data_IF_293358686433
#
_entry.id   IF_293358686433
#
_cell.length_a   1.000
_cell.length_b   1.000
_cell.length_c   1.000
_cell.angle_alpha   90.00
_cell.angle_beta   90.00
_cell.angle_gamma   90.00
#
_symmetry.space_group_name_H-M   'P 1'
#
loop_
_entity.id
_entity.type
_entity.pdbx_description
1 polymer ?
#
# COMPACT_ATOMS: atom_id res chain seq x y z
N UNK A 1 19.00 6.32 18.68
CA UNK A 1 18.12 6.62 17.62
C UNK A 1 17.55 7.90 17.13
N UNK A 2 18.37 9.04 15.92
CA UNK A 2 17.74 10.02 15.57
C UNK A 2 16.41 9.46 15.30
N UNK A 3 15.61 10.71 15.36
CA UNK A 3 14.35 10.92 14.88
C UNK A 3 13.92 10.71 13.61
N UNK A 4 13.16 10.69 13.28
CA UNK A 4 12.69 10.79 11.59
C UNK A 4 12.58 12.32 11.03
N UNK A 5 13.90 13.15 10.50
CA UNK A 5 13.64 14.00 9.68
C UNK A 5 13.51 14.13 8.43
N UNK A 6 12.86 14.79 7.54
CA UNK A 6 12.55 15.02 6.21
C UNK A 6 12.72 16.47 5.96
N UNK A 7 13.10 17.47 6.82
CA UNK A 7 13.42 18.78 5.99
C UNK A 7 14.01 18.78 4.84
N UNK A 8 13.43 19.55 3.97
CA UNK A 8 13.93 19.61 2.36
C UNK A 8 13.68 18.24 1.46
N UNK A 9 12.63 17.48 2.12
CA UNK A 9 11.93 15.88 1.56
C UNK A 9 10.90 16.88 0.66
N UNK A 10 9.87 16.25 -0.45
CA UNK A 10 9.09 16.49 -1.00
C UNK A 10 8.25 15.09 -1.06
N UNK A 11 6.85 15.02 -0.76
CA UNK A 11 6.04 13.88 -1.36
C UNK A 11 4.70 14.16 -1.60
N UNK A 12 4.27 13.21 -2.13
CA UNK A 12 2.77 12.54 -2.55
C UNK A 12 1.95 12.36 -1.92
N UNK A 13 1.06 12.55 -1.37
CA UNK A 13 -0.22 11.27 -0.72
C UNK A 13 -1.59 11.51 -1.35
N UNK A 14 -1.73 10.41 -1.89
CA UNK A 14 -3.21 10.62 -2.04
C UNK A 14 -4.32 9.58 -1.50
N UNK A 15 -5.28 10.28 -1.67
CA UNK A 15 -6.89 9.94 -0.44
C UNK A 15 -5.76 10.92 0.92
N UNK A 16 -5.30 12.22 0.44
CA UNK A 16 -4.55 12.59 1.78
C UNK A 16 -5.53 13.45 2.38
N UNK A 17 -6.96 13.72 2.05
CA UNK A 17 -7.72 14.89 2.38
C UNK A 17 -8.86 14.13 4.14
N UNK A 18 -8.61 12.91 4.50
CA UNK A 18 -9.21 12.27 5.26
C UNK A 18 -8.56 10.78 5.83
N UNK A 19 -8.65 10.49 6.68
CA UNK A 19 -9.04 9.39 7.63
C UNK A 19 -7.11 9.02 7.66
N UNK A 20 -7.03 7.98 6.95
CA UNK A 20 -5.19 7.55 7.10
C UNK A 20 -4.69 8.60 6.39
N UNK A 21 -4.89 8.59 5.04
CA UNK A 21 -3.89 9.97 4.28
C UNK A 21 -3.77 10.83 4.74
N UNK A 22 -4.73 11.71 5.50
CA UNK A 22 -4.79 12.80 6.16
C UNK A 22 -3.51 12.59 7.40
N UNK A 23 -4.15 12.00 8.28
CA UNK A 23 -2.21 11.36 8.87
C UNK A 23 -1.19 11.26 9.10
N UNK A 24 -1.39 10.27 7.84
CA UNK A 24 -0.14 10.85 6.91
C UNK A 24 0.58 11.87 6.65
N UNK A 25 -0.15 12.70 5.72
CA UNK A 25 0.43 13.44 5.56
C UNK A 25 0.21 15.07 6.43
N UNK A 26 0.00 14.91 7.26
CA UNK A 26 0.14 15.79 8.63
C UNK A 26 1.63 15.40 9.31
N UNK A 27 0.94 14.08 9.68
CA UNK A 27 2.46 13.70 10.51
C UNK A 27 3.87 14.06 9.40
N UNK A 28 4.34 13.39 7.60
CA UNK A 28 4.72 14.08 7.07
C UNK A 28 5.38 15.53 6.96
N UNK A 29 4.62 16.35 6.93
CA UNK A 29 4.45 17.46 7.10
C UNK A 29 5.20 17.91 8.51
N UNK A 30 5.00 17.37 9.50
CA UNK A 30 5.29 17.92 11.00
C UNK A 30 7.12 17.50 11.27
N UNK A 31 7.17 16.49 10.17
CA UNK A 31 8.79 15.99 10.20
C UNK A 31 9.54 16.96 8.95
N UNK A 32 8.86 18.19 8.61
CA UNK A 32 9.65 18.99 7.76
C UNK A 32 9.77 18.68 6.63
N UNK A 33 8.44 17.85 5.83
CA UNK A 33 8.34 17.41 4.30
C UNK A 33 7.23 18.61 3.60
N UNK A 34 7.62 18.59 1.61
CA UNK A 34 6.59 19.07 1.62
C UNK A 34 5.52 18.39 1.07
N UNK A 35 4.44 18.37 1.31
CA UNK A 35 3.20 17.34 0.90
C UNK A 35 2.52 17.78 -0.35
N UNK A 36 2.24 16.93 -1.46
CA UNK A 36 1.27 17.13 -2.11
C UNK A 36 -0.10 16.32 -1.91
N UNK A 37 -1.09 16.44 -1.07
CA UNK A 37 -2.18 16.54 -0.47
C UNK A 37 -3.40 16.13 -1.77
N UNK A 38 -3.22 15.12 -2.50
CA UNK A 38 -4.64 14.59 -3.62
C UNK A 38 -5.70 14.01 -2.53
N UNK A 39 -6.68 14.67 -3.36
CA UNK A 39 -7.95 14.16 -2.76
C UNK A 39 -8.98 14.63 -3.56
N UNK A 40 -10.13 13.56 -4.16
CA UNK A 40 -10.47 14.21 -5.89
C UNK A 40 -11.85 15.02 -5.48
N UNK A 41 -12.29 15.05 -3.81
CA UNK A 41 -13.39 16.21 -3.88
C UNK A 41 -13.14 17.45 -3.74
N UNK A 42 -13.44 18.21 -4.67
CA UNK A 42 -13.32 19.78 -4.66
C UNK A 42 -14.29 20.36 -3.92
N UNK A 43 -15.71 19.98 -4.00
CA UNK A 43 -16.44 21.14 -3.26
C UNK A 43 -16.59 20.28 -1.89
N UNK A 44 -15.93 19.31 -1.24
CA UNK A 44 -15.89 19.42 0.40
C UNK A 44 -14.46 20.19 0.64
N UNK A 45 -13.94 19.87 -0.37
CA UNK A 45 -12.45 20.62 -0.17
C UNK A 45 -11.87 19.91 0.77
N UNK A 46 -11.75 18.66 0.80
CA UNK A 46 -10.98 17.64 2.26
C UNK A 46 -9.69 17.82 1.94
N UNK A 47 -8.96 18.05 0.32
CA UNK A 47 -7.48 18.27 0.43
C UNK A 47 -7.05 20.07 0.39
N UNK A 48 -7.85 20.80 0.22
CA UNK A 48 -7.29 22.30 0.86
C UNK A 48 -7.32 22.57 2.04
N UNK A 49 -8.67 21.70 2.88
CA UNK A 49 -8.42 22.41 4.44
C UNK A 49 -7.33 21.44 4.82
N UNK A 50 -7.09 20.20 4.58
CA UNK A 50 -5.25 19.70 5.19
C UNK A 50 -4.18 19.84 4.69
N UNK A 51 -4.50 21.22 3.35
CA UNK A 51 -2.70 21.60 2.79
C UNK A 51 -3.05 22.68 3.84
N UNK A 52 -3.66 23.41 4.27
CA UNK A 52 -4.05 24.74 4.54
C UNK A 52 -3.61 24.56 6.34
N UNK A 53 -4.28 22.96 6.94
CA UNK A 53 -4.06 22.99 8.12
C UNK A 53 -2.38 22.41 8.44
N UNK A 54 -1.48 21.98 7.72
CA UNK A 54 -0.06 21.91 7.49
C UNK A 54 0.81 23.65 7.26
N UNK A 55 0.04 24.60 6.42
CA UNK A 55 0.74 25.58 6.27
C UNK A 55 0.59 26.44 7.31
N UNK A 56 -0.96 26.15 8.30
CA UNK A 56 -1.13 27.01 9.67
C UNK A 56 0.41 26.78 10.48
N UNK A 57 0.87 25.24 9.87
CA UNK A 57 1.74 24.75 11.43
C UNK A 57 2.71 24.94 10.92
N UNK A 58 3.23 26.00 10.18
CA UNK A 58 4.04 26.64 9.46
C UNK A 58 5.19 25.35 8.37
N UNK A 59 4.06 24.22 8.30
CA UNK A 59 4.77 23.29 7.13
C UNK A 59 4.47 23.78 5.74
N UNK A 60 4.91 22.41 4.55
CA UNK A 60 4.64 23.30 3.42
C UNK A 60 3.44 22.19 2.22
N UNK A 61 2.46 22.62 1.81
CA UNK A 61 1.58 21.77 0.99
C UNK A 61 1.24 22.52 0.34
N UNK A 62 0.47 21.47 -1.09
CA UNK A 62 -0.40 21.94 -1.78
C UNK A 62 -1.58 20.65 -2.25
N UNK A 63 -3.01 21.40 -2.03
CA UNK A 63 -4.18 20.24 -2.60
C UNK A 63 -3.78 20.09 -4.48
N UNK A 64 -4.05 18.88 -4.43
CA UNK A 64 -4.36 18.44 -5.74
C UNK A 64 -6.23 17.68 -5.49
N UNK A 65 -7.23 17.57 -6.36
CA UNK A 65 -8.43 17.29 -6.79
C UNK A 65 -8.76 16.51 -7.76
N UNK A 66 -7.61 16.15 -8.16
CA UNK A 66 -7.39 14.92 -9.61
C UNK A 66 -8.02 13.32 -8.45
N UNK A 67 -8.78 13.00 -9.79
CA UNK A 67 -8.87 11.61 -9.82
C UNK A 67 -7.97 10.67 -9.90
N UNK A 68 -7.84 9.73 -8.70
CA UNK A 68 -6.59 8.79 -8.94
C UNK A 68 -6.99 7.85 -10.11
N UNK A 69 -8.06 7.81 -10.42
CA UNK A 69 -7.96 6.74 -11.49
C UNK A 69 -8.48 7.50 -13.63
N UNK A 70 -7.98 8.86 -13.25
CA UNK A 70 -7.77 9.07 -14.71
C UNK A 70 -6.16 8.62 -15.33
N UNK A 71 -5.88 8.02 -16.17
CA UNK A 71 -4.73 7.80 -16.31
C UNK A 71 -3.70 8.73 -16.55
N UNK A 72 -3.81 10.53 -16.41
CA UNK A 72 -2.59 11.36 -16.33
C UNK A 72 -2.47 11.84 -15.26
N UNK A 73 -3.42 11.16 -13.91
CA UNK A 73 -3.39 11.75 -12.28
C UNK A 73 -1.78 11.74 -11.63
N UNK A 74 -1.16 10.68 -12.40
CA UNK A 74 0.02 10.61 -11.53
C UNK A 74 1.21 11.55 -12.23
N UNK A 75 1.29 11.86 -12.96
CA UNK A 75 2.04 12.30 -14.01
C UNK A 75 1.63 13.89 -13.80
N UNK A 76 0.28 14.30 -13.76
CA UNK A 76 -0.25 15.81 -12.86
C UNK A 76 0.63 15.90 -11.30
N UNK A 77 0.42 14.87 -10.44
CA UNK A 77 0.59 14.96 -9.22
C UNK A 77 2.26 15.09 -9.39
N UNK A 78 2.51 14.37 -9.87
CA UNK A 78 4.84 14.38 -9.97
C UNK A 78 4.71 16.01 -10.46
N UNK A 79 4.04 16.33 -11.99
CA UNK A 79 4.58 17.70 -12.37
C UNK A 79 4.31 18.97 -11.00
N UNK A 80 3.11 18.52 -10.21
CA UNK A 80 2.68 19.50 -9.06
C UNK A 80 3.57 19.41 -8.16
N UNK A 81 4.39 18.43 -8.08
CA UNK A 81 5.54 18.23 -7.02
C UNK A 81 6.81 18.93 -7.42
N UNK A 82 7.21 18.73 -8.57
CA UNK A 82 8.13 19.40 -9.06
C UNK A 82 7.94 20.98 -9.23
N UNK A 83 6.90 21.42 -9.52
CA UNK A 83 6.21 22.51 -9.63
C UNK A 83 6.01 23.54 -8.36
N UNK A 84 6.39 22.87 -7.80
CA UNK A 84 6.00 23.81 -6.28
C UNK A 84 7.34 23.67 -5.28
N UNK A 85 7.37 22.44 -5.25
CA UNK A 85 8.65 22.10 -4.78
C UNK A 85 9.69 21.98 -5.15
N UNK A 86 10.18 21.46 -6.15
CA UNK A 86 11.89 21.65 -7.27
C UNK A 86 11.80 20.05 -7.13
N UNK A 87 11.36 19.12 -6.25
CA UNK A 87 11.29 17.68 -6.54
C UNK A 87 10.17 16.80 -5.71
N UNK A 88 10.30 15.38 -5.99
CA UNK A 88 9.95 14.59 -5.57
C UNK A 88 11.08 13.33 -4.71
N UNK A 89 10.55 13.07 -3.50
CA UNK A 89 11.61 11.98 -2.85
C UNK A 89 10.98 10.65 -2.39
N UNK A 90 9.51 10.92 -2.37
CA UNK A 90 8.44 9.84 -1.74
C UNK A 90 7.35 10.10 -2.36
N UNK A 91 6.39 8.81 -2.28
CA UNK A 91 4.92 8.56 -3.22
C UNK A 91 3.65 7.69 -1.71
N UNK A 92 3.27 8.40 -1.42
CA UNK A 92 1.81 7.10 -0.38
C UNK A 92 0.77 6.91 -1.39
N UNK A 93 0.38 5.83 -1.14
CA UNK A 93 -0.89 5.45 -2.53
C UNK A 93 -1.62 5.28 -0.76
N UNK A 94 -2.77 6.16 -0.65
CA UNK A 94 -3.63 5.74 0.31
C UNK A 94 -5.08 6.23 -0.24
N UNK A 95 -5.02 6.13 -1.51
CA UNK A 95 -6.60 7.17 -1.98
C UNK A 95 -7.49 5.15 -2.36
N UNK A 96 -8.70 5.46 -1.70
CA UNK A 96 -8.86 3.96 -2.02
C UNK A 96 -11.35 4.02 -1.95
N UNK A 97 -11.40 3.37 -2.38
CA UNK A 97 -12.90 2.84 -2.37
C UNK A 97 -13.08 1.73 -2.14
N UNK A 98 -14.38 1.58 -1.06
CA UNK A 98 -15.12 0.31 -1.26
C UNK A 98 -16.36 0.22 -1.57
N UNK A 99 -16.86 -0.85 -1.90
CA UNK A 99 -18.59 -1.42 -2.67
C UNK A 99 -19.01 -2.82 -1.70
N UNK A 100 -19.27 -2.70 -0.38
CA UNK A 100 -19.92 -3.96 0.32
C UNK A 100 -20.90 -4.20 0.02
N UNK A 101 -20.64 -5.84 -0.91
CA UNK A 101 -21.96 -6.50 -1.05
C UNK A 101 -21.38 -8.08 -0.75
N UNK A 102 -22.40 -8.84 -0.75
CA UNK A 102 -22.14 -10.51 -1.08
C UNK A 102 -21.90 -10.60 -2.75
N UNK A 103 -20.42 -11.64 -2.76
CA UNK A 103 -19.93 -11.34 -3.86
C UNK A 103 -20.53 -12.04 -4.74
N UNK A 104 -21.96 -13.02 -4.62
CA UNK A 104 -22.82 -13.09 -5.77
C UNK A 104 -23.86 -11.94 -6.09
N UNK A 105 -23.86 -10.71 -5.22
CA UNK A 105 -24.83 -9.88 -4.95
C UNK A 105 -23.95 -8.87 -6.00
N UNK A 106 -22.67 -8.58 -5.97
CA UNK A 106 -21.63 -7.48 -6.77
C UNK A 106 -21.70 -7.64 -7.70
N UNK A 107 -22.06 -6.36 -8.45
CA UNK A 107 -22.17 -6.34 -10.10
C UNK A 107 -20.72 -6.18 -10.58
N UNK A 108 -20.64 -6.53 -11.63
CA UNK A 108 -19.14 -6.27 -12.85
C UNK A 108 -18.62 -4.87 -12.47
N UNK A 109 -19.76 -3.76 -12.67
CA UNK A 109 -19.50 -2.42 -12.82
C UNK A 109 -18.96 -2.06 -11.49
N UNK A 110 -19.62 -2.40 -10.24
CA UNK A 110 -19.40 -1.95 -9.01
C UNK A 110 -17.79 -2.51 -8.62
N UNK A 111 -17.72 -3.73 -9.41
CA UNK A 111 -16.50 -4.45 -9.03
C UNK A 111 -15.42 -3.66 -9.53
N UNK A 112 -15.62 -3.32 -10.97
CA UNK A 112 -14.51 -2.37 -11.88
C UNK A 112 -14.05 -1.21 -11.37
N UNK A 113 -15.29 -0.31 -11.04
CA UNK A 113 -15.02 1.02 -10.31
C UNK A 113 -14.22 0.69 -9.00
N UNK A 114 -14.11 -0.52 -8.16
CA UNK A 114 -13.11 -0.29 -7.03
C UNK A 114 -11.67 -0.77 -7.78
N UNK A 115 -11.48 -1.93 -8.53
CA UNK A 115 -10.49 -1.85 -9.43
C UNK A 115 -9.75 -0.85 -10.17
N UNK A 116 -10.79 0.21 -10.51
CA UNK A 116 -10.35 1.50 -11.24
C UNK A 116 -9.63 2.12 -9.95
N UNK A 117 -9.63 2.84 -9.13
CA UNK A 117 -9.40 3.41 -8.10
C UNK A 117 -8.09 2.75 -7.22
N UNK A 118 -8.10 1.43 -6.44
CA UNK A 118 -7.22 1.16 -5.76
C UNK A 118 -6.43 0.48 -6.46
N UNK A 119 -6.22 -0.06 -7.92
CA UNK A 119 -5.51 -0.58 -8.35
C UNK A 119 -4.97 0.16 -9.43
N UNK A 120 -5.96 0.68 -10.50
CA UNK A 120 -5.52 1.40 -12.04
C UNK A 120 -4.87 2.76 -10.76
N UNK A 121 -5.50 3.16 -10.19
CA UNK A 121 -5.40 4.33 -9.82
C UNK A 121 -3.61 4.08 -9.06
N UNK A 122 -3.82 3.30 -7.92
CA UNK A 122 -2.25 3.23 -7.15
C UNK A 122 -1.13 2.82 -8.74
N UNK A 123 -1.55 2.13 -9.04
CA UNK A 123 -0.33 1.57 -10.07
C UNK A 123 -0.19 3.05 -10.94
N UNK A 124 -0.70 3.87 -11.24
CA UNK A 124 -0.62 4.95 -12.24
C UNK A 124 0.60 5.83 -11.28
N UNK A 125 -0.23 6.40 -10.18
CA UNK A 125 0.75 7.37 -9.44
C UNK A 125 1.90 6.99 -8.89
N UNK A 126 1.91 5.42 -8.85
CA UNK A 126 3.31 4.50 -8.51
C UNK A 126 4.14 4.44 -9.50
N UNK A 127 3.63 4.26 -10.52
CA UNK A 127 4.62 4.32 -12.19
C UNK A 127 4.77 5.13 -12.73
N UNK A 128 4.12 6.63 -12.60
CA UNK A 128 4.32 8.11 -12.48
C UNK A 128 6.12 8.37 -11.70
N UNK A 129 6.21 7.84 -10.35
CA UNK A 129 6.62 8.45 -9.18
C UNK A 129 7.64 7.36 -9.63
N UNK A 130 7.90 6.10 -10.02
CA UNK A 130 8.60 5.46 -10.26
C UNK A 130 9.63 5.82 -11.21
N UNK A 131 8.98 6.68 -12.51
CA UNK A 131 9.55 7.07 -13.39
C UNK A 131 10.96 7.94 -13.03
N UNK A 132 10.26 9.04 -11.99
CA UNK A 132 10.70 10.43 -11.98
C UNK A 132 11.63 10.09 -10.82
N UNK A 133 11.91 9.00 -9.44
CA UNK A 133 12.45 8.61 -8.64
C UNK A 133 13.55 7.87 -8.77
N UNK A 134 13.46 6.89 -10.27
CA UNK A 134 14.73 6.02 -10.11
C UNK A 134 15.14 7.30 -11.38
N UNK A 135 15.15 8.18 -12.31
CA UNK A 135 15.62 9.34 -13.08
C UNK A 135 16.43 10.25 -11.92
N UNK A 136 15.79 10.27 -10.79
CA UNK A 136 16.55 11.50 -10.18
C UNK A 136 17.35 10.50 -8.41
N UNK A 137 18.10 9.56 -8.72
CA UNK A 137 18.67 8.58 -8.33
C UNK A 137 18.13 7.95 -6.97
N UNK A 138 16.90 7.93 -7.01
CA UNK A 138 16.16 7.04 -5.63
C UNK A 138 14.88 7.78 -5.17
N UNK A 139 14.23 6.93 -4.07
CA UNK A 139 13.54 7.47 -3.49
C UNK A 139 12.61 6.07 -2.56
N UNK A 140 11.33 6.48 -2.19
CA UNK A 140 10.91 5.84 -1.39
C UNK A 140 8.86 5.98 -2.09
N UNK A 141 8.48 5.25 -2.07
CA UNK A 141 6.75 4.22 -2.29
C UNK A 141 6.41 3.26 -1.24
N UNK A 142 5.70 4.23 -0.72
CA UNK A 142 4.36 3.40 0.18
C UNK A 142 3.26 3.51 -0.54
N UNK A 143 2.82 1.88 -0.64
CA UNK A 143 1.62 1.53 -1.05
C UNK A 143 0.81 0.98 -0.01
N UNK A 144 -0.91 1.55 0.53
CA UNK A 144 -1.37 1.32 1.12
C UNK A 144 -2.23 0.12 0.95
N UNK A 145 -2.04 -1.17 1.29
CA UNK A 145 -3.06 -2.34 1.58
C UNK A 145 -4.42 -2.37 2.32
N UNK A 146 -4.60 -3.18 2.71
CA UNK A 146 -5.33 -4.31 3.92
C UNK A 146 -4.87 -5.81 4.08
N UNK A 147 -5.18 -5.95 5.57
CA UNK A 147 -5.55 -7.12 5.59
C UNK A 147 -6.50 -8.17 4.53
N UNK A 148 -7.56 -7.18 4.20
CA UNK A 148 -8.51 -7.87 3.92
C UNK A 148 -7.80 -8.30 2.35
N UNK A 149 -7.16 -8.11 1.56
CA UNK A 149 -5.84 -8.45 0.69
C UNK A 149 -4.78 -10.09 0.87
N UNK A 150 -4.82 -10.03 2.14
CA UNK A 150 -4.13 -11.22 2.75
C UNK A 150 -5.02 -12.36 2.57
N UNK A 151 -6.26 -12.25 3.84
CA UNK A 151 -7.46 -13.08 4.46
C UNK A 151 -8.64 -13.13 3.67
N UNK A 152 -8.56 -12.67 2.55
CA UNK A 152 -9.86 -12.32 2.25
C UNK A 152 -11.04 -11.49 3.35
N UNK A 153 -12.08 -11.22 3.01
CA UNK A 153 -13.03 -10.58 4.20
C UNK A 153 -14.38 -10.60 3.64
N UNK A 154 -15.42 -11.03 3.93
CA UNK A 154 -16.67 -11.20 3.41
C UNK A 154 -17.66 -10.17 3.30
N UNK A 155 -18.41 -9.89 2.26
CA UNK A 155 -18.94 -8.74 2.25
C UNK A 155 -18.03 -7.72 1.04
N UNK A 156 -16.63 -7.87 1.21
CA UNK A 156 -15.52 -6.65 0.54
C UNK A 156 -15.03 -7.23 -0.48
N UNK A 157 -15.85 -8.38 -1.33
CA UNK A 157 -14.89 -9.12 -2.32
C UNK A 157 -13.97 -8.20 -3.31
N UNK A 158 -14.73 -7.08 -3.75
CA UNK A 158 -13.84 -5.95 -5.09
C UNK A 158 -12.81 -5.32 -4.05
N UNK A 159 -12.85 -4.84 -2.80
CA UNK A 159 -11.69 -4.24 -2.35
C UNK A 159 -11.00 -5.34 -1.54
N UNK A 160 -11.23 -6.83 -1.18
CA UNK A 160 -10.07 -7.60 -0.92
C UNK A 160 -9.56 -8.03 -2.04
N UNK A 161 -9.62 -8.17 -3.23
CA UNK A 161 -9.13 -8.57 -4.51
C UNK A 161 -7.97 -7.63 -4.93
N UNK A 162 -8.99 -6.00 -5.05
CA UNK A 162 -8.08 -4.65 -4.97
C UNK A 162 -6.76 -4.78 -4.48
N UNK A 163 -7.22 -5.02 -3.10
CA UNK A 163 -5.73 -5.03 -1.82
C UNK A 163 -4.82 -6.06 -2.11
N UNK A 164 -5.21 -7.22 -2.36
CA UNK A 164 -4.26 -8.35 -2.98
C UNK A 164 -3.57 -7.98 -4.09
N UNK A 165 -4.27 -7.37 -4.66
CA UNK A 165 -3.53 -7.03 -6.25
C UNK A 165 -2.53 -5.99 -5.82
N UNK A 166 -2.59 -4.79 -4.77
CA UNK A 166 -1.65 -3.44 -4.52
C UNK A 166 -1.09 -4.29 -3.81
N UNK A 167 -0.21 -5.28 -3.01
CA UNK A 167 0.36 -6.29 -2.36
C UNK A 167 1.16 -7.07 -3.07
N UNK A 168 1.10 -7.57 -4.50
CA UNK A 168 1.87 -8.25 -5.70
C UNK A 168 2.37 -6.88 -6.35
N UNK A 169 1.98 -6.19 -6.70
CA UNK A 169 2.49 -4.87 -6.92
C UNK A 169 3.28 -4.19 -5.79
N UNK A 170 3.25 -4.16 -5.28
CA UNK A 170 4.31 -3.63 -4.59
C UNK A 170 6.23 -4.11 -4.14
N UNK A 171 5.61 -5.82 -4.25
CA UNK A 171 6.65 -6.49 -3.91
C UNK A 171 7.09 -6.77 -5.76
N UNK A 172 6.70 -6.29 -6.39
CA UNK A 172 7.32 -6.46 -7.63
C UNK A 172 8.01 -5.26 -7.96
N UNK A 173 7.23 -4.05 -7.76
CA UNK A 173 8.10 -2.87 -8.24
C UNK A 173 9.23 -2.60 -6.93
N UNK A 174 9.47 -2.99 -6.01
CA UNK A 174 10.47 -3.48 -4.63
C UNK A 174 11.60 -3.81 -5.38
N UNK A 175 11.21 -5.22 -6.13
CA UNK A 175 12.43 -5.83 -7.10
C UNK A 175 12.99 -5.08 -8.59
N UNK A 176 12.04 -4.71 -9.16
CA UNK A 176 12.50 -3.99 -10.37
C UNK A 176 13.19 -2.62 -9.72
N UNK A 177 12.66 -1.71 -8.80
CA UNK A 177 13.45 -0.36 -8.34
C UNK A 177 14.55 -0.72 -7.45
N UNK A 178 14.86 -2.02 -6.71
CA UNK A 178 16.11 -2.25 -5.67
C UNK A 178 17.46 -1.36 -6.43
N UNK A 179 17.83 -1.85 -7.58
CA UNK A 179 18.77 -1.30 -8.65
C UNK A 179 19.12 0.30 -8.49
N UNK A 180 17.97 0.95 -8.49
CA UNK A 180 17.71 2.44 -8.66
C UNK A 180 17.89 2.86 -7.84
N UNK A 181 17.63 2.47 -6.28
CA UNK A 181 18.06 3.17 -5.25
C UNK A 181 16.03 3.43 -4.75
N UNK A 182 15.08 3.04 -5.65
CA UNK A 182 13.99 3.41 -5.30
C UNK A 182 13.19 2.11 -4.62
N UNK A 183 13.07 2.32 -2.86
CA UNK A 183 12.35 1.01 -2.51
C UNK A 183 10.87 1.46 -1.95
N UNK A 184 10.32 0.27 -2.38
CA UNK A 184 9.01 0.02 -2.03
C UNK A 184 8.63 -1.15 -1.36
N UNK A 185 7.75 -0.71 0.03
CA UNK A 185 7.00 -1.20 0.68
C UNK A 185 5.63 -0.88 0.61
N UNK A 186 4.78 -2.16 1.49
CA UNK A 186 3.30 -2.21 1.36
C UNK A 186 2.61 -2.01 2.99
N UNK A 187 2.15 -1.22 3.09
CA UNK A 187 1.43 -1.27 4.55
C UNK A 187 0.20 -1.62 5.05
N UNK A 188 -0.55 -2.26 5.68
CA UNK A 188 -1.79 -2.80 6.02
C UNK A 188 -2.21 -2.47 7.15
N UNK A 189 -2.63 -0.99 7.04
CA UNK A 189 -3.30 -0.36 8.36
C UNK A 189 -4.56 -0.92 8.84
N UNK A 190 -4.87 -1.44 10.65
CA UNK A 190 -5.79 -1.02 10.86
C UNK A 190 -6.09 -0.09 11.87
N UNK A 191 -7.55 0.69 11.15
CA UNK A 191 -7.31 2.27 11.82
C UNK A 191 -9.04 2.32 11.89
N UNK A 192 -9.51 2.83 12.80
CA UNK A 192 -10.63 3.70 12.72
C UNK A 192 -11.16 4.92 11.86
N UNK A 193 -11.87 4.97 10.86
CA UNK A 193 -11.82 5.71 9.66
C UNK A 193 -13.41 5.76 9.32
N UNK A 194 -13.73 6.42 8.32
CA UNK A 194 -14.37 7.10 8.19
C UNK A 194 -15.43 5.55 7.22
N UNK A 195 -13.88 4.82 6.37
CA UNK A 195 -15.03 3.62 6.02
C UNK A 195 -14.74 2.69 6.68
N UNK A 196 -14.03 2.53 7.51
CA UNK A 196 -14.08 1.80 9.12
C UNK A 196 -14.88 1.39 9.78
N UNK A 197 -15.35 2.77 10.35
CA UNK A 197 -15.91 3.25 11.80
C UNK A 197 -17.28 1.96 11.98
N UNK A 198 -18.31 1.53 10.82
CA UNK A 198 -19.06 1.19 11.03
C UNK A 198 -19.08 -0.48 10.93
N UNK A 199 -17.29 -1.14 10.59
CA UNK A 199 -17.35 -2.71 11.08
C UNK A 199 -16.14 -2.71 12.27
N UNK A 200 -16.15 -1.23 13.09
CA UNK A 200 -15.21 -1.23 14.34
C UNK A 200 -16.04 -1.22 15.52
N UNK A 201 -15.49 -2.51 16.02
CA UNK A 201 -15.99 -2.81 17.41
C UNK A 201 -15.76 -1.57 18.09
N UNK A 202 -16.56 -1.14 19.08
CA UNK A 202 -16.57 0.19 20.06
C UNK A 202 -15.29 -0.10 20.64
N UNK A 203 -15.09 -0.65 21.36
CA UNK A 203 -13.50 -1.20 22.50
C UNK A 203 -12.53 -0.75 21.37
N UNK A 204 -12.57 -0.80 20.55
CA UNK A 204 -10.97 -0.35 19.57
C UNK A 204 -11.05 0.71 19.14
N UNK A 205 -12.41 1.48 19.05
CA UNK A 205 -12.22 2.98 18.26
C UNK A 205 -11.48 3.90 18.65
N UNK A 206 -11.09 3.88 20.01
CA UNK A 206 -10.11 4.76 19.74
C UNK A 206 -8.91 4.84 20.16
N UNK A 207 -8.59 3.24 20.45
CA UNK A 207 -7.17 2.95 20.18
C UNK A 207 -6.91 2.82 18.74
N UNK A 208 -7.59 2.46 17.93
CA UNK A 208 -7.30 2.07 16.68
C UNK A 208 -7.07 3.09 15.59
N UNK A 209 -6.63 4.66 16.28
CA UNK A 209 -6.34 5.88 15.28
C UNK A 209 -5.33 5.96 14.28
N UNK A 210 -6.03 6.46 13.13
CA UNK A 210 -5.12 6.83 11.98
C UNK A 210 -3.78 7.40 12.30
N UNK A 211 -3.74 8.18 13.31
CA UNK A 211 -2.52 8.69 13.80
C UNK A 211 -1.57 7.69 14.24
N UNK A 212 -1.96 6.73 14.84
CA UNK A 212 -1.27 5.89 15.56
C UNK A 212 0.00 4.67 14.42
N UNK A 213 -0.50 5.30 13.03
CA UNK A 213 0.16 4.48 12.12
C UNK A 213 0.57 5.28 11.36
N UNK A 214 0.60 6.80 11.43
CA UNK A 214 1.89 7.70 10.39
C UNK A 214 3.33 7.58 10.57
N UNK A 215 3.52 7.47 12.42
CA UNK A 215 5.46 7.17 12.22
C UNK A 215 5.98 6.08 11.43
N UNK A 216 5.28 5.08 11.17
CA UNK A 216 5.52 3.74 10.36
C UNK A 216 5.50 4.24 9.10
N UNK A 217 4.82 4.79 7.97
CA UNK A 217 4.52 6.09 7.27
C UNK A 217 5.99 6.27 7.00
N UNK A 218 6.16 7.32 8.01
CA UNK A 218 7.55 8.52 8.04
C UNK A 218 8.76 7.58 8.10
N UNK A 219 8.99 6.45 8.68
CA UNK A 219 10.30 5.17 9.36
C UNK A 219 10.79 5.15 7.54
N UNK A 220 9.20 4.62 6.44
CA UNK A 220 9.59 3.67 5.51
C UNK A 220 10.12 5.20 4.52
N UNK A 221 9.48 6.34 4.65
CA UNK A 221 9.94 7.10 3.90
C UNK A 221 10.97 7.66 4.20
N UNK A 222 12.23 7.64 5.05
CA UNK A 222 12.87 7.96 5.28
C UNK A 222 14.47 8.01 4.33
N UNK A 223 15.00 8.40 4.11
CA UNK A 223 16.42 8.35 2.77
C UNK A 223 17.12 7.45 3.87
N UNK A 224 17.14 7.41 4.82
CA UNK A 224 18.15 6.66 5.40
C UNK A 224 18.01 4.72 5.88
N UNK A 225 16.29 4.62 5.53
CA UNK A 225 15.80 3.31 5.34
C UNK A 225 16.34 2.31 4.36
N UNK A 226 16.69 1.32 4.71
CA UNK A 226 16.74 0.21 3.62
C UNK A 226 15.69 -1.02 3.65
N UNK A 227 14.77 -0.71 4.38
CA UNK A 227 13.51 -1.45 3.78
C UNK A 227 13.05 -2.13 2.18
N UNK A 228 12.78 -2.83 1.21
CA UNK A 228 12.82 -3.01 0.06
C UNK A 228 11.25 -4.44 0.23
N UNK A 229 9.84 -4.06 -0.14
CA UNK A 229 9.34 -5.40 -0.60
C UNK A 229 8.51 -6.00 1.03
N UNK A 230 8.72 -5.52 1.81
CA UNK A 230 8.18 -4.97 3.19
C UNK A 230 6.68 -5.41 3.00
N UNK A 231 5.63 -6.21 3.70
CA UNK A 231 4.48 -6.59 3.79
C UNK A 231 3.88 -6.06 5.59
N UNK A 232 3.64 -5.21 5.64
CA UNK A 232 3.53 -4.72 6.99
C UNK A 232 2.13 -3.99 7.70
N UNK A 233 1.60 -5.30 8.26
CA UNK A 233 0.73 -4.79 9.25
C UNK A 233 1.21 -3.76 10.69
N UNK A 234 0.06 -2.16 10.22
CA UNK A 234 0.57 -1.81 11.57
C UNK A 234 -0.56 -1.20 12.16
N UNK A 235 -1.02 -0.81 14.17
CA UNK A 235 -1.81 -0.23 14.23
C UNK A 235 -1.62 0.30 15.39
N UNK A 236 -1.94 1.06 16.62
CA UNK A 236 -2.57 1.04 17.75
C UNK A 236 -0.70 1.34 18.34
N UNK A 237 0.29 2.13 17.66
CA UNK A 237 1.71 1.70 18.03
C UNK A 237 2.50 0.34 17.63
N UNK A 238 1.79 -1.01 17.13
CA UNK A 238 2.08 -1.80 16.85
C UNK A 238 2.24 -2.28 15.49
N UNK A 239 3.03 -2.95 15.50
CA UNK A 239 3.51 -3.74 14.31
C UNK A 239 3.83 -5.64 13.71
N UNK A 240 3.12 -6.09 12.71
CA UNK A 240 3.45 -7.29 12.65
C UNK A 240 4.39 -7.30 11.40
N UNK A 241 5.26 -8.19 10.67
CA UNK A 241 5.86 -8.37 9.31
C UNK A 241 5.20 -9.81 9.09
N UNK A 242 4.78 -9.51 8.25
CA UNK A 242 3.93 -10.26 7.12
C UNK A 242 4.75 -10.94 5.63
N UNK A 243 4.83 -12.69 5.63
CA UNK A 243 5.08 -13.43 4.59
C UNK A 243 4.40 -13.98 3.53
N UNK A 244 4.75 -14.44 2.66
CA UNK A 244 3.85 -15.54 1.46
C UNK A 244 5.02 -17.12 1.90
N UNK A 245 4.39 -17.90 2.50
CA UNK A 245 4.42 -19.30 2.72
C UNK A 245 4.45 -20.32 1.91
N UNK A 246 5.20 -20.91 1.07
CA UNK A 246 5.16 -22.05 0.08
C UNK A 246 5.99 -23.40 1.25
N UNK A 247 5.05 -24.30 1.38
CA UNK A 247 5.29 -25.34 2.05
C UNK A 247 6.61 -26.53 1.29
N UNK A 248 6.53 -27.73 2.17
CA UNK A 248 7.47 -29.20 1.31
C UNK A 248 6.50 -29.26 0.28
N UNK A 249 7.66 -29.97 -0.84
CA UNK A 249 6.99 -30.47 -1.85
C UNK A 249 6.84 -31.76 -1.66
N UNK A 250 5.44 -32.30 -2.60
CA UNK A 250 4.76 -33.87 -2.08
C UNK A 250 4.51 -34.21 -3.67
N UNK A 251 5.02 -35.57 -3.94
CA UNK A 251 4.66 -35.95 -5.44
C UNK A 251 3.13 -36.45 -5.33
N UNK A 252 2.45 -35.92 -6.45
CA UNK A 252 1.51 -36.40 -6.81
C UNK A 252 1.13 -37.83 -7.67
N UNK A 253 0.18 -38.89 -7.33
CA UNK A 253 0.40 -40.60 -7.74
C UNK A 253 -0.99 -39.72 -9.45
N UNK A 254 -0.57 -40.96 -9.68
CA UNK A 254 -1.17 -40.95 -11.54
C UNK A 254 -3.08 -41.01 -11.30
N UNK A 255 -3.27 -41.50 -10.06
CA UNK A 255 -4.62 -41.20 -9.38
C UNK A 255 -4.52 -40.78 -8.42
N UNK A 256 -5.67 -39.49 -8.17
CA UNK A 256 -5.99 -38.93 -6.80
C UNK A 256 -7.45 -38.49 -6.82
N UNK A 257 -7.50 -39.49 -5.75
CA UNK A 257 -8.86 -38.59 -5.14
C UNK A 257 -8.91 -37.27 -4.26
N UNK A 258 -10.27 -36.88 -3.69
CA UNK A 258 -9.99 -36.02 -3.15
C UNK A 258 -9.54 -36.31 -1.73
N UNK A 259 -9.68 -37.16 -1.10
CA UNK A 259 -9.04 -37.62 0.34
C UNK A 259 -7.74 -37.77 0.15
N UNK A 260 -7.04 -38.17 -1.11
CA UNK A 260 -6.12 -38.26 -1.56
C UNK A 260 -4.96 -36.84 -1.39
N UNK A 261 -6.16 -36.07 -1.75
CA UNK A 261 -5.66 -34.74 -2.43
C UNK A 261 -4.86 -33.81 -0.96
N UNK A 262 -6.15 -34.45 -0.25
CA UNK A 262 -6.24 -33.62 1.31
C UNK A 262 -5.56 -33.97 2.13
N UNK A 263 -4.49 -35.82 2.01
CA UNK A 263 -3.72 -35.95 2.52
C UNK A 263 -2.55 -35.43 2.11
N UNK A 264 -2.05 -35.62 0.94
CA UNK A 264 -0.79 -34.27 0.45
C UNK A 264 -0.99 -33.08 0.53
N UNK A 265 -2.20 -32.72 0.91
CA UNK A 265 -2.10 -31.01 1.76
C UNK A 265 -1.55 -30.97 2.79
N UNK A 266 -2.14 -32.26 3.70
CA UNK A 266 -1.68 -32.27 5.10
C UNK A 266 0.02 -32.61 5.25
N UNK A 267 0.72 -33.66 4.40
CA UNK A 267 2.09 -33.83 4.02
C UNK A 267 2.59 -32.45 3.62
N UNK A 268 2.44 -31.86 2.93
CA UNK A 268 3.17 -30.47 2.02
C UNK A 268 3.03 -29.86 3.48
N UNK A 269 2.55 -29.13 4.22
CA UNK A 269 2.07 -28.57 5.07
C UNK A 269 2.97 -29.08 6.75
N UNK A 270 3.21 -30.43 6.81
CA UNK A 270 3.81 -30.90 7.61
C UNK A 270 5.84 -30.68 7.21
N UNK A 271 5.75 -30.64 5.99
CA UNK A 271 7.40 -30.29 5.31
C UNK A 271 7.91 -28.45 5.84
N UNK A 272 9.02 -28.11 5.52
CA UNK A 272 9.46 -27.55 6.06
C UNK A 272 9.03 -25.86 5.12
N UNK A 273 8.83 -24.77 5.97
CA UNK A 273 8.34 -23.61 5.18
C UNK A 273 9.76 -22.80 4.42
N UNK A 274 9.18 -22.42 3.03
CA UNK A 274 10.05 -21.64 2.21
C UNK A 274 9.26 -20.23 2.06
N UNK A 275 10.05 -19.08 2.23
CA UNK A 275 9.75 -17.97 2.01
C UNK A 275 10.59 -17.69 0.35
N UNK A 276 10.09 -17.12 -0.40
CA UNK A 276 10.47 -16.51 -1.75
C UNK A 276 10.33 -15.05 -1.91
N UNK A 277 11.81 -14.30 -2.54
CA UNK A 277 11.67 -12.94 -2.97
C UNK A 277 10.77 -12.74 -4.05
N UNK A 278 10.95 -13.65 -5.05
CA UNK A 278 10.14 -13.63 -6.36
C UNK A 278 9.71 -14.65 -6.91
N UNK A 279 8.48 -14.46 -7.66
CA UNK A 279 8.26 -16.37 -8.35
C UNK A 279 9.21 -16.94 -9.21
N UNK A 280 10.11 -16.27 -9.43
CA UNK A 280 11.26 -17.29 -9.86
C UNK A 280 12.29 -17.69 -9.05
N UNK A 281 12.21 -17.17 -8.15
CA UNK A 281 13.19 -18.00 -6.92
C UNK A 281 12.22 -19.83 -6.46
N UNK A 282 10.91 -19.42 -6.18
CA UNK A 282 9.84 -20.31 -5.83
C UNK A 282 9.97 -21.10 -6.79
N UNK A 283 9.89 -21.30 -8.06
CA UNK A 283 10.08 -21.82 -9.39
C UNK A 283 10.80 -22.46 -9.53
N UNK A 284 12.28 -21.52 -9.26
CA UNK A 284 13.47 -22.66 -9.28
C UNK A 284 13.33 -23.47 -8.29
N UNK A 285 13.45 -23.59 -6.77
CA UNK A 285 13.18 -24.56 -5.67
C UNK A 285 12.78 -25.81 -6.12
N UNK A 286 11.25 -25.22 -6.69
CA UNK A 286 10.04 -26.26 -6.79
C UNK A 286 10.90 -27.15 -8.08
N UNK A 287 11.23 -26.71 -9.09
CA UNK A 287 11.77 -27.50 -10.23
C UNK A 287 13.04 -28.42 -9.83
N UNK A 288 14.16 -27.82 -8.91
CA UNK A 288 15.10 -28.92 -8.48
C UNK A 288 14.47 -29.62 -7.81
N UNK A 289 13.05 -29.49 -6.67
CA UNK A 289 13.22 -30.46 -6.24
C UNK A 289 12.25 -31.69 -6.87
N UNK A 290 11.59 -31.74 -7.88
CA UNK A 290 10.75 -32.47 -8.94
C UNK A 290 11.31 -32.56 -10.37
N UNK A 291 12.50 -32.20 -10.51
CA UNK A 291 13.00 -32.60 -11.67
C UNK A 291 14.27 -33.73 -11.42
N UNK A 292 14.41 -34.56 -12.14
CA UNK A 292 15.20 -35.83 -11.93
C UNK A 292 17.08 -35.60 -12.09
#
# INVERSE_FOLDING_TARGET
MSAVDLTGRAGIVTGGGKGLGRAFALHLASLGAAVVVNNRNREVDSAGRVAAEITAAGGRAVADYSDVADPHAGEDLVALALREFGRLDFCVTSAAVSAPAMFHKTSLEAFAAVQAVNVLGTAGVAAAAARHLRAAGGGRIVLVASTAGLHGEPTVSAYAASKGAVIALGRTIAEEGAARGVLTNVLLPYATTQMTDAGMAEQFRDAMTADSVAPVVAALVDPRGTLNGEVIVAANGSLRATATIEWGTVRVPAALDPEGLAGLLAASRAGKPHEYRTAQDAFADFAGETMP
#
